data_IF_052005537108
#
_entry.id   IF_052005537108
#
_cell.length_a   1.000
_cell.length_b   1.000
_cell.length_c   1.000
_cell.angle_alpha   90.00
_cell.angle_beta   90.00
_cell.angle_gamma   90.00
#
_symmetry.space_group_name_H-M   'P 1'
#
loop_
_entity.id
_entity.type
_entity.pdbx_description
1 polymer ?
#
# COMPACT_ATOMS: atom_id res chain seq x y z
N UNK A 1 32.07 -33.26 27.17
CA UNK A 1 30.90 -32.51 27.15
C UNK A 1 30.84 -32.42 25.46
N UNK A 2 30.43 -32.74 24.46
CA UNK A 2 30.51 -32.02 23.32
C UNK A 2 28.95 -32.26 22.98
N UNK A 3 28.23 -31.06 22.23
CA UNK A 3 26.88 -30.85 21.93
C UNK A 3 26.24 -31.64 20.49
N UNK A 4 24.84 -31.84 21.26
CA UNK A 4 24.90 -32.27 19.20
C UNK A 4 24.62 -32.02 18.28
N UNK A 5 24.66 -32.49 17.24
CA UNK A 5 24.21 -32.60 15.47
C UNK A 5 23.28 -32.04 15.15
N UNK A 6 23.09 -31.49 13.98
CA UNK A 6 22.30 -31.37 13.31
C UNK A 6 21.18 -32.74 12.42
N UNK A 7 20.21 -32.81 13.00
CA UNK A 7 19.29 -34.46 11.96
C UNK A 7 18.40 -33.69 10.95
N UNK A 8 18.80 -33.94 10.07
CA UNK A 8 18.04 -33.59 8.89
C UNK A 8 16.52 -34.50 8.77
N UNK A 9 15.58 -33.50 8.75
CA UNK A 9 14.31 -34.49 8.99
C UNK A 9 13.98 -34.28 7.29
N UNK A 10 13.85 -35.92 6.98
CA UNK A 10 13.24 -35.98 5.44
C UNK A 10 11.73 -36.04 5.56
N UNK A 11 11.40 -35.28 4.51
CA UNK A 11 10.45 -35.59 4.13
C UNK A 11 9.78 -37.26 4.00
N UNK A 12 8.70 -38.19 4.22
CA UNK A 12 8.20 -39.44 3.15
C UNK A 12 7.19 -38.80 2.71
N UNK A 13 7.10 -39.18 1.49
CA UNK A 13 5.98 -39.44 0.17
C UNK A 13 5.34 -39.97 1.12
N UNK A 14 3.65 -40.48 0.82
CA UNK A 14 2.47 -41.18 0.77
C UNK A 14 1.40 -40.87 1.08
N UNK A 15 0.52 -40.66 0.62
CA UNK A 15 -1.15 -40.66 0.03
C UNK A 15 -1.81 -40.39 1.45
N UNK A 16 -2.50 -39.36 1.97
CA UNK A 16 -3.67 -39.38 2.85
C UNK A 16 -4.76 -39.04 2.20
N UNK A 17 -6.03 -40.17 2.72
CA UNK A 17 -7.06 -40.41 2.33
C UNK A 17 -7.60 -39.03 3.15
N UNK A 18 -8.51 -37.94 2.75
CA UNK A 18 -9.17 -37.04 3.05
C UNK A 18 -10.94 -36.78 3.00
N UNK A 19 -11.66 -37.42 4.07
CA UNK A 19 -13.20 -37.32 4.03
C UNK A 19 -13.48 -35.82 4.52
N UNK A 20 -13.93 -35.21 4.07
CA UNK A 20 -14.54 -33.69 3.78
C UNK A 20 -16.00 -34.27 3.94
N UNK A 21 -16.46 -34.41 5.29
CA UNK A 21 -17.45 -34.16 5.90
C UNK A 21 -18.37 -32.60 5.75
N UNK A 22 -19.32 -32.41 4.85
CA UNK A 22 -20.10 -31.09 4.78
C UNK A 22 -20.67 -30.66 6.76
N UNK A 23 -20.27 -29.60 7.14
CA UNK A 23 -21.07 -29.34 7.73
C UNK A 23 -21.97 -29.24 8.44
N UNK A 24 -22.63 -29.77 9.95
CA UNK A 24 -24.05 -29.81 10.08
C UNK A 24 -24.42 -28.23 10.15
N UNK A 25 -25.93 -27.85 10.57
CA UNK A 25 -25.60 -26.02 10.83
C UNK A 25 -25.86 -25.48 11.72
N UNK A 26 -25.17 -26.21 12.95
CA UNK A 26 -25.21 -25.98 14.01
C UNK A 26 -23.51 -25.23 14.34
N UNK A 27 -22.48 -25.33 13.31
CA UNK A 27 -21.55 -24.79 13.64
C UNK A 27 -20.97 -23.92 13.58
N UNK A 28 -22.06 -22.71 13.30
CA UNK A 28 -21.45 -21.40 13.03
C UNK A 28 -20.89 -20.34 14.41
N UNK A 29 -20.34 -20.08 14.61
CA UNK A 29 -20.02 -19.63 15.56
C UNK A 29 -19.49 -17.78 15.25
N UNK A 30 -20.04 -16.57 15.79
CA UNK A 30 -20.31 -15.28 15.54
C UNK A 30 -18.38 -14.60 15.97
N UNK A 31 -17.57 -14.38 14.90
CA UNK A 31 -16.19 -13.77 15.15
C UNK A 31 -16.51 -12.07 15.01
N UNK A 32 -15.85 -11.54 16.42
CA UNK A 32 -15.62 -9.91 16.22
C UNK A 32 -14.26 -9.60 15.41
N UNK A 33 -14.49 -8.92 14.01
CA UNK A 33 -13.28 -8.33 13.49
C UNK A 33 -13.12 -6.88 14.30
N UNK A 34 -12.18 -6.02 14.64
CA UNK A 34 -11.81 -5.16 15.28
C UNK A 34 -11.72 -4.18 14.46
N UNK A 35 -12.56 -3.96 13.59
CA UNK A 35 -12.60 -2.61 12.46
C UNK A 35 -13.62 -2.23 11.24
N UNK A 36 -14.59 -3.53 11.59
CA UNK A 36 -15.44 -3.32 10.40
C UNK A 36 -16.88 -3.39 11.41
N UNK A 37 -18.68 -2.61 11.27
CA UNK A 37 -19.45 -2.76 11.47
C UNK A 37 -20.10 -3.22 10.55
N UNK A 38 -19.46 -4.76 10.47
CA UNK A 38 -20.54 -5.15 9.63
C UNK A 38 -20.18 -7.48 9.71
N UNK A 39 -21.39 -7.83 10.92
CA UNK A 39 -20.84 -9.29 10.89
C UNK A 39 -21.10 -10.22 9.68
N UNK A 40 -20.10 -10.68 9.74
CA UNK A 40 -19.74 -11.87 8.66
C UNK A 40 -19.68 -13.44 9.17
N UNK A 41 -20.61 -14.08 8.83
CA UNK A 41 -20.60 -15.21 9.05
C UNK A 41 -20.06 -16.08 8.72
N UNK A 42 -18.46 -16.49 8.67
CA UNK A 42 -17.52 -17.46 8.04
C UNK A 42 -17.71 -19.02 8.50
N UNK A 43 -18.32 -20.11 6.74
CA UNK A 43 -18.05 -21.44 7.62
C UNK A 43 -16.73 -21.83 7.85
N UNK A 44 -16.72 -22.62 9.10
CA UNK A 44 -15.38 -23.13 10.05
C UNK A 44 -15.94 -24.84 8.66
N UNK A 45 -14.61 -24.87 7.87
CA UNK A 45 -14.56 -26.71 8.15
C UNK A 45 -13.73 -26.61 8.90
N UNK A 46 -13.55 -28.52 9.73
CA UNK A 46 -12.97 -28.90 10.23
C UNK A 46 -12.38 -30.15 9.30
N UNK A 47 -11.25 -30.14 9.10
CA UNK A 47 -10.00 -31.04 8.47
C UNK A 47 -9.69 -31.71 9.85
N UNK A 48 -10.01 -33.10 9.65
CA UNK A 48 -10.02 -34.43 10.65
C UNK A 48 -8.28 -34.58 9.90
N UNK A 49 -7.07 -34.84 10.46
CA UNK A 49 -6.45 -35.68 9.82
C UNK A 49 -5.78 -36.68 10.69
N UNK A 50 -5.74 -38.24 10.57
CA UNK A 50 -5.53 -38.91 11.54
C UNK A 50 -3.72 -39.67 11.41
N UNK A 51 -3.10 -39.65 12.33
CA UNK A 51 -1.61 -39.79 12.34
C UNK A 51 -1.48 -41.20 12.09
N UNK A 52 -0.50 -41.73 11.59
CA UNK A 52 0.14 -43.41 12.29
C UNK A 52 -0.45 -43.76 13.49
N UNK A 53 0.29 -42.77 14.16
CA UNK A 53 0.04 -43.19 15.60
C UNK A 53 -1.51 -43.16 16.35
N UNK A 54 -1.98 -43.06 15.49
CA UNK A 54 -4.27 -42.94 15.92
C UNK A 54 -3.77 -41.16 16.78
N UNK A 55 -3.16 -40.43 16.23
CA UNK A 55 -3.73 -39.41 17.06
C UNK A 55 -4.01 -38.70 16.04
N UNK A 56 -5.44 -37.41 16.66
CA UNK A 56 -6.71 -37.06 15.89
C UNK A 56 -5.67 -35.85 15.61
N UNK A 57 -5.77 -35.33 14.58
CA UNK A 57 -5.32 -33.67 14.52
C UNK A 57 -6.36 -33.13 13.71
N UNK A 58 -7.48 -32.18 14.62
CA UNK A 58 -8.18 -31.42 13.94
C UNK A 58 -7.73 -30.20 13.58
N UNK A 59 -7.59 -29.33 12.36
CA UNK A 59 -6.97 -28.23 11.99
C UNK A 59 -8.22 -27.33 11.23
N UNK A 60 -8.93 -26.71 11.97
CA UNK A 60 -10.13 -25.45 11.68
C UNK A 60 -9.73 -24.60 10.41
N UNK A 61 -10.48 -24.83 9.20
CA UNK A 61 -10.00 -24.75 8.01
C UNK A 61 -11.26 -22.92 8.03
N UNK A 62 -10.42 -21.52 8.08
CA UNK A 62 -11.44 -20.46 7.34
C UNK A 62 -12.36 -20.98 6.01
N UNK A 63 -12.91 -20.53 5.46
CA UNK A 63 -13.06 -20.54 4.02
C UNK A 63 -13.69 -19.20 4.46
N UNK A 64 -12.49 -18.60 3.53
CA UNK A 64 -12.99 -16.72 3.21
C UNK A 64 -13.86 -17.38 1.92
N UNK A 65 -14.83 -17.10 1.83
CA UNK A 65 -15.68 -16.82 0.55
C UNK A 65 -14.76 -16.00 -0.48
N UNK A 66 -14.48 -16.55 -1.48
CA UNK A 66 -13.91 -15.69 -2.73
C UNK A 66 -14.58 -14.66 -3.26
N UNK A 67 -13.42 -14.10 -3.09
CA UNK A 67 -14.18 -12.88 -3.31
C UNK A 67 -13.66 -12.17 -5.06
N UNK A 68 -14.66 -12.37 -6.10
CA UNK A 68 -13.99 -12.04 -7.90
C UNK A 68 -14.11 -10.51 -7.32
N UNK A 69 -13.40 -9.51 -7.25
CA UNK A 69 -13.16 -7.90 -6.97
C UNK A 69 -11.95 -7.96 -7.97
N UNK A 70 -11.29 -6.23 -8.51
CA UNK A 70 -10.48 -5.69 -9.27
C UNK A 70 -9.15 -5.99 -7.66
N UNK A 71 -7.94 -6.69 -7.90
CA UNK A 71 -7.28 -6.97 -7.56
C UNK A 71 -5.79 -6.31 -8.20
N UNK A 72 -4.85 -5.14 -7.09
CA UNK A 72 -3.02 -5.38 -7.62
C UNK A 72 -2.93 -6.12 -6.90
N UNK A 73 -1.86 -6.79 -7.54
CA UNK A 73 -0.77 -7.51 -7.34
C UNK A 73 0.79 -6.67 -7.28
N UNK A 74 0.78 -6.09 -5.87
CA UNK A 74 2.34 -5.73 -6.12
C UNK A 74 3.66 -6.48 -5.87
N UNK A 75 4.23 -6.63 -6.82
CA UNK A 75 4.96 -7.39 -6.36
C UNK A 75 6.84 -6.54 -5.91
N UNK A 76 7.23 -7.23 -4.91
CA UNK A 76 8.46 -7.53 -4.72
C UNK A 76 9.70 -7.49 -5.83
N UNK A 77 10.68 -6.71 -6.11
CA UNK A 77 11.44 -7.04 -7.06
C UNK A 77 13.14 -6.06 -7.07
N UNK A 78 13.64 -6.41 -7.48
CA UNK A 78 15.27 -6.11 -7.66
C UNK A 78 15.72 -4.81 -8.62
N UNK A 79 14.72 -5.00 -9.71
CA UNK A 79 14.42 -4.09 -10.89
C UNK A 79 14.40 -2.93 -10.46
N UNK A 80 14.74 -1.79 -11.38
CA UNK A 80 14.84 -0.44 -11.12
C UNK A 80 13.35 0.11 -11.71
N UNK A 81 12.41 -0.49 -12.25
CA UNK A 81 11.31 -0.31 -12.03
C UNK A 81 10.23 -1.44 -11.07
N UNK A 82 9.19 -1.13 -10.19
CA UNK A 82 8.41 -1.47 -9.58
C UNK A 82 7.73 -2.65 -10.42
N UNK A 83 7.00 -3.81 -10.04
CA UNK A 83 6.15 -4.35 -10.66
C UNK A 83 4.97 -4.31 -10.04
N UNK A 84 3.78 -4.00 -11.03
CA UNK A 84 1.97 -3.85 -10.40
C UNK A 84 1.72 -4.31 -11.82
N UNK A 85 0.66 -5.59 -11.40
CA UNK A 85 -0.27 -5.86 -12.35
C UNK A 85 -1.87 -5.88 -11.72
N UNK A 86 -2.75 -5.64 -12.49
CA UNK A 86 -3.89 -4.92 -12.11
C UNK A 86 -4.94 -6.08 -12.57
N UNK A 87 -5.54 -7.31 -11.84
CA UNK A 87 -6.08 -8.08 -12.44
C UNK A 87 -7.70 -8.00 -12.49
N UNK A 88 -8.32 -8.14 -13.44
CA UNK A 88 -9.73 -7.90 -13.53
C UNK A 88 -10.57 -8.84 -13.57
N UNK A 89 -11.50 -9.34 -12.92
CA UNK A 89 -11.88 -10.89 -13.18
C UNK A 89 -13.10 -10.84 -14.27
N UNK A 90 -13.09 -11.87 -14.69
CA UNK A 90 -14.51 -11.58 -15.36
C UNK A 90 -15.82 -11.15 -15.06
N UNK A 91 -15.59 -11.90 -13.76
CA UNK A 91 -17.27 -11.70 -13.07
C UNK A 91 -17.00 -10.73 -11.90
N UNK A 92 -17.95 -9.68 -11.46
CA UNK A 92 -17.39 -9.03 -10.29
C UNK A 92 -18.27 -9.45 -9.20
N UNK A 93 -18.04 -9.83 -7.90
CA UNK A 93 -18.70 -10.07 -6.49
C UNK A 93 -20.17 -9.21 -6.83
N UNK A 94 -21.05 -9.43 -6.63
CA UNK A 94 -22.15 -8.20 -5.99
C UNK A 94 -21.67 -7.45 -4.96
N UNK A 95 -21.67 -6.31 -5.00
CA UNK A 95 -21.29 -5.00 -4.01
C UNK A 95 -19.63 -5.25 -4.07
N UNK A 96 -19.22 -5.50 -4.89
CA UNK A 96 -17.32 -4.95 -5.03
C UNK A 96 -17.45 -4.54 -6.27
N UNK A 97 -18.00 -3.75 -6.96
CA UNK A 97 -17.99 -2.75 -8.02
C UNK A 97 -16.93 -1.96 -7.82
N UNK A 98 -16.49 -1.25 -6.73
CA UNK A 98 -16.10 -0.43 -6.63
C UNK A 98 -14.95 -0.27 -5.68
N UNK A 99 -15.04 -1.69 -5.18
CA UNK A 99 -13.69 -2.17 -4.14
C UNK A 99 -12.70 -2.62 -4.91
N UNK A 100 -11.93 -2.19 -4.21
CA UNK A 100 -10.37 -2.91 -4.74
C UNK A 100 -9.27 -3.46 -4.21
N UNK A 101 -8.73 -4.69 -3.98
CA UNK A 101 -8.06 -5.59 -3.47
C UNK A 101 -6.45 -5.25 -3.44
N UNK A 102 -5.81 -4.87 -2.95
CA UNK A 102 -4.15 -4.46 -2.68
C UNK A 102 -3.67 -6.31 -2.18
N UNK A 103 -2.52 -6.70 -3.02
CA UNK A 103 -1.66 -8.01 -2.01
C UNK A 103 -0.48 -7.83 -2.85
N UNK A 104 0.39 -7.48 -1.87
CA UNK A 104 1.62 -8.19 -2.06
C UNK A 104 2.43 -9.34 -1.85
N UNK A 105 3.31 -9.51 -2.94
CA UNK A 105 4.40 -10.28 -2.96
C UNK A 105 5.30 -10.51 -2.43
N UNK A 106 6.05 -11.08 -1.69
CA UNK A 106 7.47 -11.11 -1.18
C UNK A 106 8.53 -11.62 -2.60
N UNK A 107 9.83 -11.36 -2.13
CA UNK A 107 10.66 -12.30 -2.69
C UNK A 107 10.46 -13.74 -2.45
N UNK A 108 10.08 -14.48 -2.03
CA UNK A 108 9.53 -15.82 -2.03
C UNK A 108 8.13 -15.92 -2.68
N UNK A 109 7.78 -15.02 -3.52
CA UNK A 109 6.44 -15.04 -4.24
C UNK A 109 5.16 -15.42 -2.55
N UNK A 110 5.75 -14.79 -1.35
CA UNK A 110 4.80 -15.03 -0.76
C UNK A 110 3.41 -14.09 -0.88
N UNK A 111 2.46 -13.96 0.10
CA UNK A 111 1.00 -13.22 -0.37
C UNK A 111 0.87 -12.59 0.48
N UNK A 112 0.44 -11.43 1.11
CA UNK A 112 0.22 -10.52 2.02
C UNK A 112 -0.94 -9.59 1.41
N UNK A 113 -2.16 -10.10 1.95
CA UNK A 113 -3.14 -9.41 2.07
C UNK A 113 -2.98 -8.03 2.45
N UNK A 114 -3.06 -6.78 1.91
CA UNK A 114 -2.94 -4.79 2.72
C UNK A 114 -4.19 -4.69 2.39
N UNK A 115 -5.33 -5.21 2.65
CA UNK A 115 -6.67 -4.69 2.25
C UNK A 115 -7.65 -4.66 1.03
N UNK A 116 -9.01 -4.40 1.58
CA UNK A 116 -9.90 -4.19 0.14
C UNK A 116 -10.66 -2.98 0.66
N UNK A 117 -10.74 -1.83 -0.23
CA UNK A 117 -10.83 -0.91 -0.10
C UNK A 117 -11.79 -0.26 -0.94
N UNK A 118 -13.03 0.99 -0.66
CA UNK A 118 -14.10 1.14 -1.16
C UNK A 118 -13.52 2.32 -1.95
N UNK A 119 -14.00 2.41 -2.90
CA UNK A 119 -13.77 3.83 -3.58
C UNK A 119 -14.62 4.34 -3.92
N UNK A 120 -14.69 5.96 -4.04
CA UNK A 120 -15.78 6.78 -4.78
C UNK A 120 -15.08 7.16 -6.23
N UNK A 121 -16.36 6.68 -7.08
CA UNK A 121 -15.84 6.77 -8.48
C UNK A 121 -16.64 7.74 -8.40
N UNK A 122 -15.96 9.19 -8.99
CA UNK A 122 -16.35 10.18 -9.73
C UNK A 122 -16.65 10.29 -11.44
N UNK A 123 -16.39 11.15 -11.94
CA UNK A 123 -16.23 11.67 -13.06
C UNK A 123 -14.86 12.14 -13.50
N UNK A 124 -14.62 12.13 -14.50
CA UNK A 124 -13.10 12.20 -14.74
C UNK A 124 -13.12 13.63 -15.17
N UNK A 125 -13.57 15.04 -14.86
CA UNK A 125 -13.40 16.35 -15.20
C UNK A 125 -12.28 17.02 -15.65
N UNK A 126 -10.84 16.30 -15.72
CA UNK A 126 -9.65 16.79 -16.15
C UNK A 126 -8.49 15.86 -16.99
N UNK A 127 -9.78 15.67 -17.86
CA UNK A 127 -9.18 14.57 -19.10
C UNK A 127 -7.72 15.67 -19.58
N UNK A 128 -6.53 15.75 -20.08
CA UNK A 128 -6.08 16.30 -20.72
C UNK A 128 -5.14 15.68 -21.73
N UNK A 129 -4.86 16.17 -22.94
CA UNK A 129 -4.08 16.10 -24.34
C UNK A 129 -2.55 15.66 -23.68
N UNK A 130 -1.82 15.91 -22.80
CA UNK A 130 -0.35 15.94 -22.43
C UNK A 130 -0.53 14.79 -21.98
N UNK A 131 -1.21 13.85 -21.41
CA UNK A 131 -1.24 12.44 -21.19
C UNK A 131 -0.52 12.58 -19.39
N UNK A 132 -0.77 13.96 -18.79
CA UNK A 132 -0.17 13.85 -17.15
C UNK A 132 -1.90 13.01 -16.31
N UNK A 133 -2.59 12.92 -17.04
CA UNK A 133 -3.59 12.73 -15.98
C UNK A 133 -4.66 11.27 -17.05
N UNK A 134 -5.02 10.32 -16.19
CA UNK A 134 -5.78 9.19 -17.19
C UNK A 134 -6.40 9.29 -18.02
N UNK A 135 -7.20 8.85 -18.96
CA UNK A 135 -7.96 9.38 -19.72
C UNK A 135 -9.22 8.64 -19.92
N UNK A 136 -9.09 7.49 -18.68
CA UNK A 136 -10.28 7.11 -18.34
C UNK A 136 -11.46 8.21 -18.27
N UNK A 137 -12.81 7.44 -18.09
CA UNK A 137 -14.21 8.29 -18.17
C UNK A 137 -14.66 8.83 -16.50
N UNK A 138 -13.86 7.84 -15.36
CA UNK A 138 -14.33 7.74 -14.34
C UNK A 138 -12.91 7.71 -13.90
N UNK A 139 -12.71 7.86 -12.50
CA UNK A 139 -11.79 8.48 -11.41
C UNK A 139 -12.39 7.68 -10.19
N UNK A 140 -11.28 7.17 -10.06
CA UNK A 140 -11.84 6.05 -8.75
C UNK A 140 -10.95 6.34 -7.27
N UNK A 141 -11.53 7.43 -6.22
CA UNK A 141 -10.60 8.07 -5.28
C UNK A 141 -10.92 7.25 -3.75
N UNK A 142 -9.76 6.35 -3.52
CA UNK A 142 -9.57 5.78 -1.83
C UNK A 142 -9.41 6.69 -1.21
N UNK A 143 -10.08 7.11 0.30
CA UNK A 143 -9.93 7.46 1.04
C UNK A 143 -9.29 7.38 2.13
N UNK A 144 -7.77 8.02 2.70
CA UNK A 144 -6.37 7.25 3.03
C UNK A 144 -6.48 7.20 4.53
N UNK A 145 -7.67 7.53 4.98
CA UNK A 145 -8.50 7.51 6.70
C UNK A 145 -9.05 5.99 6.62
N UNK A 146 -9.50 5.24 5.26
CA UNK A 146 -9.85 4.32 5.72
C UNK A 146 -9.06 2.94 4.87
N UNK A 147 -7.85 3.94 4.90
CA UNK A 147 -6.41 2.52 4.21
C UNK A 147 -6.13 2.58 5.71
N UNK A 148 -5.34 1.07 5.85
CA UNK A 148 -4.24 0.69 6.94
C UNK A 148 -2.97 0.74 7.15
N UNK A 149 -3.51 1.97 7.73
CA UNK A 149 -2.02 2.83 8.12
C UNK A 149 -1.06 2.65 9.17
N UNK A 150 -1.14 1.20 9.87
CA UNK A 150 -0.42 0.35 10.57
C UNK A 150 -0.36 -1.00 10.22
N UNK A 151 0.69 -1.35 9.31
CA UNK A 151 1.13 -2.70 8.87
C UNK A 151 1.82 -3.85 9.98
N UNK A 152 2.09 -4.47 10.59
CA UNK A 152 2.85 -5.42 10.81
C UNK A 152 2.83 -6.80 10.54
N UNK A 153 3.34 -7.53 9.76
CA UNK A 153 2.85 -9.01 9.14
C UNK A 153 4.68 -9.58 8.91
N UNK A 154 4.78 -10.61 10.05
CA UNK A 154 5.76 -11.31 9.79
C UNK A 154 7.33 -10.16 9.29
N UNK A 155 8.20 -9.97 8.64
CA UNK A 155 9.08 -9.09 8.58
C UNK A 155 8.82 -7.94 7.48
N UNK A 156 7.73 -7.71 7.27
CA UNK A 156 7.01 -6.35 6.55
C UNK A 156 6.14 -5.76 7.26
N UNK A 157 6.53 -4.58 7.24
CA UNK A 157 6.25 -3.00 8.08
C UNK A 157 5.69 -1.75 7.32
N UNK A 158 4.93 -0.97 7.67
CA UNK A 158 4.93 0.36 7.59
C UNK A 158 4.04 0.98 8.51
N UNK A 159 4.68 2.16 8.27
CA UNK A 159 3.27 3.40 9.49
C UNK A 159 3.58 4.46 8.40
N UNK A 160 1.99 5.05 8.47
CA UNK A 160 1.96 6.35 7.37
C UNK A 160 0.67 7.00 7.84
N UNK A 161 0.44 7.89 7.89
CA UNK A 161 -0.69 8.98 7.97
C UNK A 161 -0.96 10.07 6.84
N UNK A 162 -2.26 10.68 7.31
CA UNK A 162 -2.65 11.64 6.13
C UNK A 162 -3.17 13.04 7.27
N UNK A 163 -2.69 13.98 7.01
CA UNK A 163 -3.14 15.40 8.02
C UNK A 163 -4.34 15.92 7.20
N UNK A 164 -4.55 16.55 5.44
CA UNK A 164 -5.52 16.62 5.43
C UNK A 164 -6.83 15.85 5.37
N UNK A 165 -8.22 16.51 5.85
CA UNK A 165 -9.57 15.87 6.17
C UNK A 165 -10.18 15.85 4.45
N UNK A 166 -9.47 17.44 4.02
CA UNK A 166 -10.76 17.42 2.89
C UNK A 166 -9.28 16.55 1.73
N UNK A 167 -8.51 16.71 1.70
CA UNK A 167 -7.55 15.78 0.57
C UNK A 167 -6.82 15.02 0.98
N UNK A 168 -7.83 13.87 1.30
CA UNK A 168 -7.28 12.29 1.84
C UNK A 168 -7.50 11.88 0.80
N UNK A 169 -8.13 11.92 -0.13
CA UNK A 169 -8.07 10.99 -1.71
C UNK A 169 -6.82 10.85 -2.20
N UNK A 170 -6.61 9.36 -2.49
CA UNK A 170 -5.72 8.90 -3.11
C UNK A 170 -6.39 8.02 -4.64
N UNK A 171 -5.87 8.12 -5.94
CA UNK A 171 -6.08 6.88 -6.90
C UNK A 171 -5.71 5.84 -6.60
N UNK A 172 -6.72 4.73 -6.72
CA UNK A 172 -6.45 3.06 -6.87
C UNK A 172 -5.50 2.74 -7.35
N UNK A 173 -5.20 3.46 -8.01
CA UNK A 173 -3.67 2.86 -9.21
C UNK A 173 -2.40 3.60 -8.23
N UNK A 174 -2.43 4.85 -8.20
CA UNK A 174 -1.47 5.70 -7.34
C UNK A 174 -1.32 4.55 -5.49
N UNK A 175 -2.72 4.62 -4.87
CA UNK A 175 -2.20 3.44 -3.83
C UNK A 175 -1.77 2.43 -4.13
N UNK A 176 -1.94 1.45 -5.36
CA UNK A 176 -1.03 0.34 -5.69
C UNK A 176 0.44 0.73 -5.20
N UNK A 177 0.98 1.62 -6.04
CA UNK A 177 2.21 2.31 -6.48
C UNK A 177 2.79 2.80 -4.66
N UNK A 178 1.71 3.26 -3.87
CA UNK A 178 2.09 4.20 -2.73
C UNK A 178 2.56 2.92 -1.53
N UNK A 179 1.81 1.74 -1.98
CA UNK A 179 1.74 0.28 -0.73
C UNK A 179 2.99 -0.53 -1.47
N UNK A 180 3.65 -0.29 -2.65
CA UNK A 180 4.34 -0.42 -3.23
C UNK A 180 6.19 -0.34 -2.33
N UNK A 181 6.20 1.11 -2.40
CA UNK A 181 7.14 2.45 -1.88
C UNK A 181 7.41 1.72 -0.65
N UNK A 182 6.17 2.07 0.23
CA UNK A 182 5.61 1.89 1.58
C UNK A 182 6.41 0.59 2.55
N UNK A 183 6.42 -0.75 1.58
CA UNK A 183 6.97 -2.19 1.76
C UNK A 183 8.48 -2.21 1.79
N UNK A 184 8.90 -1.51 0.24
CA UNK A 184 10.14 -1.64 0.20
C UNK A 184 11.36 -0.70 1.04
N UNK A 185 10.35 0.18 1.90
CA UNK A 185 10.95 1.36 2.49
C UNK A 185 11.03 1.01 4.17
N UNK A 186 10.14 0.36 4.32
CA UNK A 186 10.12 -0.13 5.51
C UNK A 186 10.12 1.18 6.27
N UNK A 187 9.23 2.26 6.52
CA UNK A 187 9.59 2.98 7.46
C UNK A 187 8.09 3.35 7.92
N UNK A 188 7.99 3.91 9.11
CA UNK A 188 6.95 4.00 9.98
C UNK A 188 6.50 5.31 10.31
N UNK A 189 7.12 6.62 9.50
CA UNK A 189 7.12 7.60 10.41
C UNK A 189 6.76 8.73 8.70
N UNK A 190 6.16 7.57 7.80
CA UNK A 190 5.66 8.68 6.26
C UNK A 190 4.52 9.23 6.86
N UNK A 191 4.01 10.36 6.82
CA UNK A 191 3.81 11.73 6.71
C UNK A 191 2.71 12.74 5.27
N UNK A 192 1.67 12.34 5.59
CA UNK A 192 1.11 12.85 3.97
C UNK A 192 0.79 14.13 4.33
N UNK A 193 0.81 14.82 3.93
CA UNK A 193 0.04 16.39 3.66
C UNK A 193 -1.75 16.19 2.84
N UNK A 194 -1.44 15.60 1.71
CA UNK A 194 -2.72 14.96 1.12
C UNK A 194 -2.10 15.18 -0.29
N UNK A 195 -3.80 14.66 -1.13
CA UNK A 195 -3.79 14.10 -2.13
C UNK A 195 -4.87 15.25 -2.99
N UNK A 196 -5.49 14.45 -3.38
CA UNK A 196 -7.07 15.58 -3.93
C UNK A 196 -8.07 15.37 -2.93
N UNK A 197 -8.95 16.28 -3.31
CA UNK A 197 -10.79 15.94 -2.69
C UNK A 197 -10.94 15.17 -3.26
N UNK A 198 -12.11 14.80 -2.74
CA UNK A 198 -13.24 13.30 -3.18
C UNK A 198 -13.59 13.29 -3.95
N UNK A 199 -14.09 15.03 -4.79
CA UNK A 199 -14.45 15.01 -5.99
C UNK A 199 -13.51 14.82 -7.00
N UNK A 200 -12.00 14.93 -7.06
CA UNK A 200 -11.14 14.91 -7.52
C UNK A 200 -10.40 15.94 -7.52
N UNK A 201 -11.12 17.43 -7.09
CA UNK A 201 -10.27 18.82 -7.16
C UNK A 201 -9.11 19.08 -6.24
N UNK A 202 -8.31 19.46 -6.62
CA UNK A 202 -7.00 19.75 -5.21
C UNK A 202 -6.78 21.41 -4.80
N UNK A 203 -7.61 21.92 -4.71
CA UNK A 203 -7.21 23.39 -4.20
C UNK A 203 -6.96 23.24 -2.67
N UNK A 204 -5.85 23.83 -2.56
CA UNK A 204 -5.44 25.55 -3.10
C UNK A 204 -4.02 24.71 -3.95
N UNK A 205 -3.99 23.45 -3.89
CA UNK A 205 -3.08 23.03 -5.14
C UNK A 205 -3.63 22.91 -6.41
N UNK A 206 -3.07 23.11 -7.43
CA UNK A 206 -3.39 22.83 -8.91
C UNK A 206 -3.05 21.77 -9.50
N UNK A 207 -2.34 21.11 -9.03
CA UNK A 207 -1.62 19.64 -9.92
C UNK A 207 -2.18 18.74 -8.63
N UNK A 208 -2.25 18.11 -7.20
CA UNK A 208 -3.15 17.30 -7.33
C UNK A 208 -4.28 16.53 -7.66
N UNK A 209 -4.63 16.72 -9.27
CA UNK A 209 -6.03 16.37 -9.57
C UNK A 209 -5.94 14.97 -9.53
N UNK A 210 -7.59 14.20 -9.30
CA UNK A 210 -7.77 13.03 -9.20
C UNK A 210 -6.80 12.37 -8.67
N UNK A 211 -6.12 12.34 -7.34
CA UNK A 211 -5.31 12.09 -6.43
C UNK A 211 -3.80 11.25 -7.18
N UNK A 212 -3.65 11.67 -8.41
CA UNK A 212 -2.79 11.22 -8.56
C UNK A 212 -0.75 11.69 -7.89
N UNK A 213 -0.86 12.95 -7.79
CA UNK A 213 -0.09 13.90 -6.92
C UNK A 213 -0.55 14.43 -5.66
N UNK A 214 0.03 14.28 -5.03
CA UNK A 214 0.06 14.44 -3.31
C UNK A 214 1.57 15.12 -2.70
N UNK A 215 1.59 15.45 -1.47
CA UNK A 215 2.67 16.32 -0.99
C UNK A 215 2.71 14.56 0.60
N UNK A 216 4.43 14.79 0.16
CA UNK A 216 4.24 14.41 1.66
C UNK A 216 5.76 14.93 2.37
N UNK A 217 5.67 15.04 3.51
CA UNK A 217 6.31 15.94 4.97
C UNK A 217 7.83 15.15 4.58
N UNK A 218 8.49 16.09 4.55
CA UNK A 218 10.45 15.54 4.56
C UNK A 218 10.68 14.66 5.93
N UNK A 219 11.34 13.28 5.12
CA UNK A 219 11.66 12.43 6.22
C UNK A 219 12.67 13.27 7.58
N UNK A 220 12.46 13.21 8.74
CA UNK A 220 12.76 13.21 10.23
C UNK A 220 14.21 12.09 10.92
N UNK A 221 15.35 12.87 10.87
CA UNK A 221 16.19 12.03 11.69
C UNK A 221 15.94 11.28 13.13
N UNK A 222 15.04 11.88 13.86
CA UNK A 222 14.51 11.52 14.84
C UNK A 222 13.23 10.49 14.81
N UNK A 223 12.70 10.10 13.54
CA UNK A 223 12.09 9.40 13.51
C UNK A 223 11.10 9.48 13.45
N UNK A 224 10.07 10.30 14.04
CA UNK A 224 8.91 10.81 14.39
C UNK A 224 7.73 10.62 13.17
N UNK A 225 6.40 10.07 13.59
CA UNK A 225 5.57 10.25 12.58
C UNK A 225 4.87 11.40 13.05
N UNK A 226 5.23 12.53 12.15
CA UNK A 226 4.61 14.16 12.73
C UNK A 226 3.08 13.80 12.10
N UNK A 227 1.95 14.58 12.53
CA UNK A 227 0.93 14.54 12.31
C UNK A 227 0.42 15.77 12.59
N UNK A 228 -0.93 16.63 12.09
CA UNK A 228 -1.00 17.99 12.21
C UNK A 228 -0.39 19.35 11.66
N UNK A 229 -1.14 20.20 11.36
CA UNK A 229 -0.47 21.65 10.83
C UNK A 229 0.51 22.20 11.64
N UNK A 230 1.26 22.53 10.42
CA UNK A 230 2.76 23.59 11.21
C UNK A 230 3.85 22.17 11.42
N UNK A 231 3.41 20.95 11.08
CA UNK A 231 4.29 19.73 12.13
C UNK A 231 5.24 19.57 10.96
N UNK A 232 5.20 20.11 9.46
CA UNK A 232 6.24 20.01 8.18
C UNK A 232 7.30 20.26 8.56
N UNK A 233 8.66 19.12 8.47
CA UNK A 233 9.66 20.09 8.23
C UNK A 233 10.29 21.10 7.75
N UNK A 234 10.72 22.20 8.23
CA UNK A 234 11.18 23.41 7.17
C UNK A 234 12.63 22.78 6.86
N UNK A 235 12.96 22.21 5.79
CA UNK A 235 14.28 22.35 5.19
C UNK A 235 15.53 23.28 4.99
N UNK A 236 14.96 24.45 4.71
CA UNK A 236 15.65 25.70 4.52
C UNK A 236 15.90 26.19 6.14
N UNK A 237 15.05 26.18 6.89
CA UNK A 237 15.48 26.67 8.30
C UNK A 237 16.04 25.86 9.21
N UNK A 238 15.77 23.96 9.26
CA UNK A 238 16.15 22.87 9.99
C UNK A 238 16.74 21.73 9.25
N UNK A 239 17.88 22.18 8.44
CA UNK A 239 18.17 21.10 7.40
C UNK A 239 19.05 19.89 8.17
N UNK A 240 19.52 20.64 8.95
CA UNK A 240 20.09 19.33 10.64
C UNK A 240 19.23 18.41 10.60
N UNK A 241 17.75 18.64 10.59
CA UNK A 241 17.28 17.70 11.02
C UNK A 241 16.45 16.66 10.25
N UNK A 242 16.74 17.19 8.49
CA UNK A 242 16.43 16.30 7.53
C UNK A 242 17.37 14.59 8.06
N UNK A 243 16.59 14.03 7.50
CA UNK A 243 17.17 12.28 7.12
C UNK A 243 17.45 12.12 5.63
N UNK A 244 18.68 12.50 5.03
CA UNK A 244 18.71 12.97 3.83
C UNK A 244 19.08 11.31 3.21
N UNK A 245 19.64 10.52 3.25
CA UNK A 245 19.69 9.06 3.07
C UNK A 245 18.37 8.68 2.80
N UNK A 246 17.51 8.71 4.11
CA UNK A 246 15.75 7.86 3.94
C UNK A 246 15.46 8.80 3.11
N UNK A 247 15.38 10.08 3.05
CA UNK A 247 14.31 10.96 1.94
C UNK A 247 15.26 10.73 0.74
N UNK A 248 16.04 10.32 0.09
CA UNK A 248 16.69 10.28 -1.02
C UNK A 248 16.44 8.34 -1.38
N UNK A 249 16.40 7.40 -0.66
CA UNK A 249 15.62 6.38 -0.61
C UNK A 249 14.52 6.39 -0.70
N UNK A 250 13.54 7.31 -0.43
CA UNK A 250 12.37 7.23 -0.28
C UNK A 250 11.84 7.92 -2.13
N UNK A 251 12.51 8.96 -2.41
CA UNK A 251 12.14 9.73 -3.70
C UNK A 251 12.08 8.04 -4.33
N UNK A 252 14.04 7.74 -4.40
CA UNK A 252 14.18 6.37 -5.57
C UNK A 252 12.93 5.46 -5.94
N UNK A 253 12.31 4.80 -4.20
CA UNK A 253 11.25 3.90 -3.87
C UNK A 253 9.98 4.84 -4.88
N UNK A 254 9.66 5.78 -4.37
CA UNK A 254 8.45 6.50 -5.23
C UNK A 254 8.73 6.60 -6.90
N UNK A 255 10.00 6.84 -7.52
CA UNK A 255 10.49 7.11 -8.57
C UNK A 255 10.21 5.43 -9.52
N UNK A 256 10.45 4.66 -8.69
CA UNK A 256 10.38 3.20 -9.08
C UNK A 256 8.83 2.21 -9.11
N UNK A 257 8.15 2.81 -8.19
CA UNK A 257 6.58 3.04 -8.07
C UNK A 257 5.84 3.92 -8.77
N UNK A 258 6.13 4.52 -9.96
CA UNK A 258 6.13 5.41 -11.21
C UNK A 258 5.47 6.87 -11.27
N UNK A 259 6.24 7.78 -9.81
CA UNK A 259 5.86 8.96 -9.72
C UNK A 259 7.55 9.57 -10.59
N UNK A 260 7.49 10.03 -11.65
CA UNK A 260 8.56 10.56 -12.75
C UNK A 260 9.09 11.96 -12.00
N UNK A 261 8.60 12.85 -11.17
CA UNK A 261 9.06 14.35 -11.15
C UNK A 261 8.37 14.40 -9.47
N UNK A 262 9.26 15.43 -8.93
CA UNK A 262 9.42 15.91 -7.78
C UNK A 262 9.40 16.82 -7.68
N UNK A 263 8.55 18.01 -6.80
CA UNK A 263 9.14 19.59 -6.60
C UNK A 263 9.51 19.64 -5.11
N UNK A 264 9.96 20.54 -4.34
CA UNK A 264 11.29 20.91 -3.13
C UNK A 264 12.12 21.76 -3.40
N UNK A 265 12.85 21.65 -2.16
CA UNK A 265 14.10 22.68 -1.95
C UNK A 265 15.72 22.06 -1.58
N UNK A 266 16.28 23.01 -2.11
CA UNK A 266 17.65 22.78 -1.50
C UNK A 266 18.04 22.66 0.06
N UNK A 267 18.80 22.37 0.75
CA UNK A 267 19.03 22.17 2.21
C UNK A 267 20.68 22.65 2.02
N UNK A 268 20.99 23.18 2.96
CA UNK A 268 22.54 24.03 3.11
C UNK A 268 23.16 23.37 4.52
N UNK A 269 24.40 22.81 4.75
CA UNK A 269 24.75 22.36 5.84
C UNK A 269 26.40 22.79 5.01
N UNK A 270 26.89 23.00 6.48
CA UNK A 270 28.19 23.97 6.77
C UNK A 270 28.42 25.06 5.16
N UNK A 271 27.75 25.55 5.17
CA UNK A 271 27.25 26.51 3.91
C UNK A 271 27.29 26.11 2.76
N UNK A 272 27.61 24.65 2.45
CA UNK A 272 27.22 23.92 1.30
C UNK A 272 25.83 23.75 0.46
N UNK A 273 25.44 24.06 -0.34
CA UNK A 273 24.09 23.71 -1.01
C UNK A 273 23.62 22.37 -1.89
N UNK A 274 22.89 21.56 -0.88
CA UNK A 274 22.61 20.38 -1.51
C UNK A 274 21.40 19.92 -2.03
N UNK A 275 21.17 19.21 -2.93
CA UNK A 275 19.39 18.76 -3.16
C UNK A 275 19.65 17.37 -3.18
N UNK A 276 18.45 16.97 -2.80
CA UNK A 276 17.50 15.60 -2.64
C UNK A 276 17.35 15.02 -4.11
N UNK A 277 17.64 13.48 -4.09
CA UNK A 277 17.40 13.14 -5.63
C UNK A 277 16.20 13.54 -6.55
N UNK A 278 16.89 13.59 -7.42
CA UNK A 278 15.27 13.73 -9.06
C UNK A 278 14.89 15.35 -8.10
N UNK A 279 15.89 16.14 -7.54
CA UNK A 279 15.42 17.85 -7.23
C UNK A 279 16.80 18.56 -7.75
N UNK A 280 16.40 19.23 -9.14
CA UNK A 280 17.14 19.77 -9.69
C UNK A 280 17.28 21.56 -9.64
N UNK A 281 16.48 21.85 -8.69
CA UNK A 281 15.73 23.48 -8.71
C UNK A 281 14.95 23.55 -7.37
N UNK A 282 14.80 24.63 -6.62
CA UNK A 282 14.06 25.20 -5.66
C UNK A 282 12.63 25.47 -6.45
N UNK A 283 11.69 24.79 -5.61
CA UNK A 283 10.33 25.45 -6.50
C UNK A 283 9.72 26.09 -5.24
N UNK A 284 9.15 27.20 -5.74
CA UNK A 284 8.40 28.02 -4.18
C UNK A 284 7.35 27.28 -3.10
N UNK A 285 7.66 27.48 -2.08
CA UNK A 285 6.79 27.21 -1.29
C UNK A 285 6.97 25.25 -1.14
N UNK A 286 7.93 25.29 -1.25
CA UNK A 286 8.23 23.44 -1.37
C UNK A 286 9.55 22.89 -0.32
N UNK A 287 9.78 23.94 0.64
CA UNK A 287 10.38 24.18 1.44
C UNK A 287 10.58 23.35 2.91
N UNK A 288 8.57 22.85 2.90
CA UNK A 288 8.67 22.01 4.27
C UNK A 288 7.62 20.65 3.46
N UNK A 289 7.77 20.51 2.28
CA UNK A 289 7.57 18.98 2.20
C UNK A 289 7.78 18.61 0.77
N UNK A 290 7.72 17.13 0.19
CA UNK A 290 8.21 16.71 -0.87
C UNK A 290 6.75 16.83 -1.72
N UNK A 291 6.61 17.01 -2.93
CA UNK A 291 5.52 16.97 -3.81
C UNK A 291 5.41 15.86 -4.81
N UNK A 292 4.96 14.93 -5.31
CA UNK A 292 4.99 14.18 -5.92
C UNK A 292 4.15 14.82 -6.99
N UNK A 293 4.95 14.18 -8.73
CA UNK A 293 3.95 14.30 -9.87
C UNK A 293 4.66 13.46 -10.99
N UNK A 294 3.39 13.73 -12.25
CA UNK A 294 3.54 12.87 -13.60
C UNK A 294 4.35 12.01 -13.01
N UNK A 295 2.77 11.17 -12.55
CA UNK A 295 2.48 9.75 -12.43
C UNK A 295 2.84 9.01 -14.03
N UNK A 296 3.10 7.59 -14.04
CA UNK A 296 3.33 7.04 -14.97
C UNK A 296 1.98 6.47 -15.68
N UNK A 297 1.05 6.87 -16.40
CA UNK A 297 -0.16 6.25 -16.14
C UNK A 297 -0.22 4.95 -16.65
N UNK A 298 0.36 4.62 -17.49
CA UNK A 298 0.61 3.45 -18.07
C UNK A 298 1.63 2.40 -17.33
N UNK A 299 2.21 2.72 -15.91
CA UNK A 299 2.84 2.00 -15.02
C UNK A 299 2.07 0.77 -14.44
N UNK A 300 0.89 0.91 -14.46
CA UNK A 300 0.14 -0.53 -14.15
C UNK A 300 -0.18 -1.16 -15.51
N UNK A 301 0.17 -2.73 -15.05
CA UNK A 301 -0.51 -3.74 -16.36
C UNK A 301 -1.28 -3.92 -15.73
N UNK A 302 -2.41 -3.97 -16.92
CA UNK A 302 -4.10 -4.81 -16.91
C UNK A 302 -3.64 -6.04 -17.46
N UNK A 303 -4.57 -7.12 -16.42
CA UNK A 303 -4.61 -8.46 -17.23
C UNK A 303 -6.47 -8.77 -16.60
N UNK A 304 -6.83 -9.66 -17.93
CA UNK A 304 -8.22 -9.52 -18.03
C UNK A 304 -8.44 -11.01 -18.07
#
# INVERSE_FOLDING_TARGET
MPGPESEEKKVPDNCVKYDICPPKKDTFQKYEDGANKGKKILPKLKATAISKSGEKIEKSIIVEDKVDCVTYHIYWNTETEGKIEKHIPKEITKGYENKYQYIYHDKENNEYKLGIYSATKIKNNYIRADGKYSKEPNIYLINLNDVVQNYSKNNLKYRFNVDSKERSFMNRDTLASFFGALLDAQYEDISCNGFSKKDGSSSPSVSHLNGYHGDFKYLRKDKTLQKGDGTSLNIRYNPELLDVDRQNKWIDLLTKYGWTSFLGWSYKLNGQTYYLHKIYKNTPNHDHHLHVQNYKMNFIKEIK
#
